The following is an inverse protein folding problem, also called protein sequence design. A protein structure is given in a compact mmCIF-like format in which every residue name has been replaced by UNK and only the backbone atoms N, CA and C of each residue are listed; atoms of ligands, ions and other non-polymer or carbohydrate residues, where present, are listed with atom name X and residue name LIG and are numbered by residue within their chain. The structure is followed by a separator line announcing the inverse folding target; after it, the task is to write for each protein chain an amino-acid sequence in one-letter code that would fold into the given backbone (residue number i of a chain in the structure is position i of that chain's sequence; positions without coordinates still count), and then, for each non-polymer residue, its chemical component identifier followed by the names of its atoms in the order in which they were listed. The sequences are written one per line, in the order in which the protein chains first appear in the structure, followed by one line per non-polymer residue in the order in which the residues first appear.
data_IF_560145483995
#
_entry.id   IF_560145483995
#
_cell.length_a   1.000
_cell.length_b   1.000
_cell.length_c   1.000
_cell.angle_alpha   90.00
_cell.angle_beta   90.00
_cell.angle_gamma   90.00
#
_symmetry.space_group_name_H-M   'P 1'
#
loop_
_entity.id
_entity.type
_entity.pdbx_description
1 polymer ?
#
# COMPACT_ATOMS: atom_id res chain seq x y z
N UNK A 1 18.73 3.28 4.22
CA UNK A 1 18.86 4.00 3.24
C UNK A 1 17.23 4.10 2.65
N UNK A 2 16.96 5.54 2.84
CA UNK A 2 15.10 5.25 2.03
C UNK A 2 15.91 5.00 0.35
N UNK A 3 14.91 3.93 -0.43
CA UNK A 3 15.02 3.66 -1.90
C UNK A 3 14.03 4.79 -2.78
N UNK A 4 13.48 4.41 -3.48
CA UNK A 4 12.08 4.99 -4.25
C UNK A 4 10.94 4.80 -3.89
N UNK A 5 10.33 5.38 -4.08
CA UNK A 5 8.79 5.26 -4.38
C UNK A 5 8.21 4.14 -5.24
N UNK A 6 7.99 2.86 -4.34
CA UNK A 6 7.19 1.85 -4.50
C UNK A 6 5.88 2.16 -5.73
N UNK A 7 5.23 2.86 -4.60
CA UNK A 7 3.77 2.85 -4.93
C UNK A 7 2.91 3.98 -4.38
N UNK A 8 1.58 4.80 -4.48
CA UNK A 8 0.66 5.13 -3.96
C UNK A 8 -0.47 4.11 -3.80
N UNK A 9 -1.06 3.44 -2.57
CA UNK A 9 -2.09 2.88 -2.07
C UNK A 9 -3.53 3.93 -2.46
N UNK A 10 -4.52 3.50 -3.66
CA UNK A 10 -5.74 4.45 -3.16
C UNK A 10 -6.81 3.30 -2.96
N UNK A 11 -7.56 3.70 -2.08
CA UNK A 11 -8.87 2.82 -1.59
C UNK A 11 -9.96 3.01 -2.86
N UNK A 12 -10.46 2.12 -2.95
CA UNK A 12 -12.03 2.37 -3.84
C UNK A 12 -12.71 1.30 -3.63
N UNK A 13 -14.05 1.54 -4.01
CA UNK A 13 -14.91 0.72 -4.09
C UNK A 13 -14.90 -0.70 -5.01
N UNK A 14 -14.38 -0.14 -6.10
CA UNK A 14 -14.68 -1.11 -7.53
C UNK A 14 -12.79 -0.65 -8.29
N UNK A 15 -12.11 -1.53 -8.19
CA UNK A 15 -10.64 -1.47 -8.28
C UNK A 15 -10.19 -0.99 -9.89
N UNK A 16 -11.05 -2.41 -10.41
CA UNK A 16 -10.72 -2.34 -11.94
C UNK A 16 -11.70 -1.20 -12.55
N UNK A 17 -12.85 -0.68 -12.28
CA UNK A 17 -13.10 0.53 -12.64
C UNK A 17 -12.64 1.72 -12.43
N UNK A 18 -11.69 1.86 -11.27
CA UNK A 18 -10.83 2.74 -10.84
C UNK A 18 -9.55 2.61 -11.88
N UNK A 19 -9.49 1.61 -12.27
CA UNK A 19 -7.86 1.49 -12.90
C UNK A 19 -8.12 1.87 -14.80
N UNK A 20 -9.41 1.76 -15.11
CA UNK A 20 -9.98 1.77 -16.46
C UNK A 20 -9.88 3.19 -17.00
N UNK A 21 -9.98 4.27 -16.12
CA UNK A 21 -9.63 5.54 -16.43
C UNK A 21 -8.29 5.94 -16.55
N UNK A 22 -6.80 5.29 -16.12
CA UNK A 22 -5.33 5.02 -16.45
C UNK A 22 -5.55 4.48 -17.99
N UNK A 23 -5.91 3.48 -17.68
CA UNK A 23 -5.39 2.56 -18.97
C UNK A 23 -6.05 3.09 -20.43
N UNK A 24 -7.61 4.27 -20.38
CA UNK A 24 -8.01 5.16 -21.09
C UNK A 24 -6.75 6.04 -22.17
N UNK A 25 -5.92 6.29 -20.54
CA UNK A 25 -4.47 7.36 -21.10
C UNK A 25 -3.40 6.75 -21.19
N UNK A 26 -3.61 5.49 -21.88
CA UNK A 26 -2.12 4.59 -22.15
C UNK A 26 -1.64 3.88 -21.14
N UNK A 27 -1.87 4.00 -19.46
CA UNK A 27 -1.06 3.58 -19.32
C UNK A 27 -1.05 1.38 -19.12
N UNK A 28 -0.31 1.35 -18.64
CA UNK A 28 -0.69 -0.35 -18.46
C UNK A 28 -1.13 -0.56 -16.78
N UNK A 29 -2.25 -1.28 -17.07
CA UNK A 29 -3.22 -2.09 -16.01
C UNK A 29 -3.01 -3.50 -15.46
N UNK A 30 -2.66 -4.21 -14.73
CA UNK A 30 -3.02 -5.33 -14.25
C UNK A 30 -4.27 -5.54 -14.38
N UNK A 31 -3.94 -7.30 -14.15
CA UNK A 31 -4.83 -8.27 -13.86
C UNK A 31 -5.45 -7.90 -12.15
N UNK A 32 -6.97 -7.49 -11.77
CA UNK A 32 -7.23 -8.05 -10.37
C UNK A 32 -7.02 -9.11 -9.88
N UNK A 33 -6.12 -9.04 -8.74
CA UNK A 33 -5.66 -10.00 -7.82
C UNK A 33 -6.13 -10.00 -6.55
N UNK A 34 -6.70 -11.06 -6.17
CA UNK A 34 -7.51 -11.39 -5.02
C UNK A 34 -5.70 -11.27 -4.04
N UNK A 35 -6.27 -10.92 -2.77
CA UNK A 35 -5.50 -11.33 -1.29
C UNK A 35 -6.12 -11.61 -0.29
N UNK A 36 -6.53 -12.10 0.17
CA UNK A 36 -7.60 -12.62 1.04
C UNK A 36 -6.69 -12.25 2.34
N UNK A 37 -5.46 -12.44 2.86
CA UNK A 37 -4.70 -12.34 3.68
C UNK A 37 -4.87 -10.96 4.55
N UNK A 38 -4.60 -10.13 3.54
CA UNK A 38 -4.96 -8.96 3.41
C UNK A 38 -6.91 -8.34 3.55
N UNK A 39 -7.49 -8.93 3.05
CA UNK A 39 -8.66 -8.49 3.14
C UNK A 39 -8.91 -7.76 1.42
N UNK A 40 -8.13 -7.64 0.85
CA UNK A 40 -8.31 -6.77 -0.73
C UNK A 40 -8.16 -7.53 -1.90
N UNK A 41 -8.96 -6.83 -2.86
CA UNK A 41 -8.71 -7.28 -4.08
C UNK A 41 -7.79 -6.02 -4.83
N UNK A 42 -6.49 -5.98 -5.31
CA UNK A 42 -5.49 -5.16 -5.88
C UNK A 42 -5.29 -5.24 -7.35
N UNK A 43 -5.26 -4.16 -8.05
CA UNK A 43 -4.71 -3.74 -9.54
C UNK A 43 -3.92 -2.31 -9.35
N UNK A 44 -3.01 -2.97 -10.50
CA UNK A 44 -1.38 -1.92 -10.34
C UNK A 44 -1.87 -1.44 -11.55
N UNK A 45 -1.33 -0.10 -11.66
CA UNK A 45 -1.45 0.66 -12.96
C UNK A 45 0.24 1.14 -12.84
N UNK A 46 0.68 0.69 -13.78
CA UNK A 46 2.61 0.82 -13.87
C UNK A 46 2.51 2.53 -14.72
N UNK A 47 3.24 3.63 -14.27
CA UNK A 47 3.88 4.73 -14.93
C UNK A 47 5.10 4.94 -14.89
N UNK A 48 5.88 5.46 -15.91
CA UNK A 48 7.14 5.09 -15.48
C UNK A 48 7.86 5.73 -14.42
N UNK A 49 7.65 6.65 -13.91
CA UNK A 49 8.81 6.51 -12.59
C UNK A 49 8.19 5.99 -11.60
N UNK A 50 6.77 5.41 -10.93
CA UNK A 50 5.94 4.57 -9.78
C UNK A 50 5.24 3.56 -10.72
N UNK A 51 4.19 3.23 -9.65
CA UNK A 51 2.80 2.39 -9.31
C UNK A 51 2.05 3.23 -8.87
N UNK A 52 0.51 2.98 -9.60
CA UNK A 52 -0.60 3.24 -8.45
C UNK A 52 -1.03 1.75 -7.92
N UNK A 53 -1.65 1.46 -6.87
CA UNK A 53 -2.26 0.61 -6.23
C UNK A 53 -3.68 0.66 -6.02
N UNK A 54 -4.66 0.39 -6.85
CA UNK A 54 -6.02 0.28 -6.54
C UNK A 54 -6.24 -0.58 -5.31
N UNK A 55 -7.08 -0.73 -4.08
CA UNK A 55 -7.49 -1.74 -2.93
C UNK A 55 -8.86 -1.66 -3.05
N UNK A 56 -9.35 -2.70 -3.01
CA UNK A 56 -10.97 -2.28 -2.77
C UNK A 56 -10.96 -3.77 -1.71
N UNK A 57 -11.86 -3.65 -1.10
CA UNK A 57 -12.52 -4.36 -0.01
C UNK A 57 -12.67 -5.82 -0.61
N UNK A 58 -12.03 -6.92 0.23
CA UNK A 58 -12.45 -8.38 0.06
C UNK A 58 -13.32 -8.79 1.39
N UNK A 59 -14.47 -8.46 1.11
CA UNK A 59 -15.13 -9.00 2.55
C UNK A 59 -15.60 -7.86 3.21
N UNK A 60 -16.30 -7.73 4.19
CA UNK A 60 -16.87 -6.77 5.07
C UNK A 60 -15.93 -6.68 6.43
N UNK A 61 -15.15 -7.64 6.65
CA UNK A 61 -14.08 -7.20 7.58
C UNK A 61 -12.51 -7.02 7.40
N UNK A 62 -12.69 -6.40 6.36
CA UNK A 62 -11.43 -5.90 5.47
C UNK A 62 -11.26 -4.54 6.21
N UNK A 63 -9.79 -4.35 6.30
CA UNK A 63 -9.79 -2.81 7.12
C UNK A 63 -9.84 -1.74 6.05
N UNK A 64 -9.97 -2.23 4.53
CA UNK A 64 -10.17 -0.66 3.98
C UNK A 64 -11.84 -0.46 4.07
N UNK A 65 -12.71 -1.42 4.39
CA UNK A 65 -14.04 -1.11 3.92
C UNK A 65 -14.33 -0.09 5.28
N UNK A 66 -13.39 -0.04 6.54
CA UNK A 66 -13.43 0.53 7.66
C UNK A 66 -13.12 2.47 6.98
N UNK A 67 -12.04 2.20 5.60
CA UNK A 67 -11.72 3.45 5.74
C UNK A 67 -12.41 4.26 4.71
N UNK A 68 -13.15 3.46 3.95
CA UNK A 68 -14.09 3.57 2.84
C UNK A 68 -15.16 4.00 3.66
N UNK A 69 -16.12 3.65 4.59
CA UNK A 69 -17.19 4.82 5.42
C UNK A 69 -16.60 6.16 5.69
N UNK A 70 -15.46 6.35 5.58
CA UNK A 70 -15.22 7.47 5.90
C UNK A 70 -14.66 8.96 4.60
N UNK A 71 -14.28 7.50 3.24
CA UNK A 71 -13.97 8.19 2.17
C UNK A 71 -14.81 7.80 1.18
N UNK A 72 -16.46 7.89 1.13
CA UNK A 72 -17.09 7.51 0.64
C UNK A 72 -16.41 7.39 -1.11
N UNK A 73 -15.79 8.10 -1.42
CA UNK A 73 -15.57 8.19 -3.28
C UNK A 73 -14.31 7.42 -3.24
N UNK A 74 -13.40 7.11 -1.97
CA UNK A 74 -12.32 6.35 -2.27
C UNK A 74 -10.95 7.91 -1.73
N UNK A 75 -10.03 7.25 -1.54
CA UNK A 75 -8.81 8.15 -0.89
C UNK A 75 -7.57 7.60 -0.59
N UNK A 76 -6.32 8.85 -1.35
CA UNK A 76 -4.70 7.70 -0.91
C UNK A 76 -4.79 6.98 0.38
N UNK A 77 -4.72 5.77 0.55
CA UNK A 77 -4.24 5.00 1.66
C UNK A 77 -3.08 4.70 2.06
N UNK A 78 -2.33 4.60 1.64
CA UNK A 78 -0.88 4.70 1.97
C UNK A 78 -0.05 4.98 0.62
N UNK A 79 1.29 4.92 1.67
CA UNK A 79 2.69 5.71 0.47
C UNK A 79 3.65 4.27 0.47
N UNK A 80 4.26 3.51 -0.27
CA UNK A 80 5.14 2.44 0.07
C UNK A 80 6.50 2.74 -0.86
N UNK A 81 7.54 2.72 0.11
CA UNK A 81 8.98 2.74 -0.52
C UNK A 81 9.76 1.65 -0.22
N UNK A 82 10.73 1.56 -1.08
CA UNK A 82 11.56 0.36 -0.92
C UNK A 82 12.82 0.84 -0.23
N UNK A 83 12.76 0.05 0.72
CA UNK A 83 14.72 -0.57 1.41
C UNK A 83 15.30 -1.51 1.01
N UNK A 84 16.69 -1.01 1.18
CA UNK A 84 17.18 -2.89 0.95
C UNK A 84 17.63 -3.59 1.89
N UNK A 85 17.03 -3.26 3.32
CA UNK A 85 17.48 -4.30 4.08
C UNK A 85 15.58 -3.82 5.19
N UNK A 86 14.72 -4.38 5.53
CA UNK A 86 14.03 -4.03 6.21
C UNK A 86 14.03 -4.41 7.22
N UNK A 87 14.84 -5.28 8.15
CA UNK A 87 15.25 -5.24 9.58
C UNK A 87 15.76 -4.23 9.70
N UNK A 88 16.85 -3.84 9.42
CA UNK A 88 17.99 -2.93 9.70
C UNK A 88 16.91 -1.50 9.33
N UNK A 89 16.27 -1.22 8.39
CA UNK A 89 14.91 0.18 8.19
C UNK A 89 14.01 0.04 9.49
N UNK A 90 13.76 -1.00 9.76
CA UNK A 90 12.46 -0.84 11.23
C UNK A 90 13.24 -0.73 12.71
N UNK A 91 14.46 -1.21 12.87
CA UNK A 91 15.33 -0.72 13.84
C UNK A 91 15.78 0.39 13.88
N UNK A 92 16.20 1.48 12.64
CA UNK A 92 16.75 2.66 12.67
C UNK A 92 15.43 3.46 12.99
N UNK A 93 14.09 2.84 12.69
CA UNK A 93 13.11 3.59 12.66
C UNK A 93 12.66 3.74 14.50
N UNK A 94 12.31 2.21 14.63
CA UNK A 94 12.66 2.43 16.34
C UNK A 94 13.21 3.60 16.95
N UNK A 95 14.64 3.53 16.86
CA UNK A 95 15.43 4.19 17.59
C UNK A 95 15.19 5.89 17.58
N UNK A 96 14.62 5.92 16.17
CA UNK A 96 14.16 7.28 16.28
C UNK A 96 12.70 7.85 16.41
N UNK A 97 12.28 6.76 17.30
CA UNK A 97 10.75 7.05 18.00
C UNK A 97 10.02 6.21 17.22
N UNK A 98 10.09 6.11 15.99
CA UNK A 98 8.87 5.96 15.17
C UNK A 98 8.12 4.27 15.58
N UNK A 99 6.93 4.22 15.10
CA UNK A 99 6.05 3.16 15.61
C UNK A 99 5.85 2.10 14.43
N UNK A 100 6.17 1.07 14.73
CA UNK A 100 6.00 0.34 13.74
C UNK A 100 4.74 -0.93 14.08
N UNK A 101 3.37 -0.80 13.22
CA UNK A 101 2.12 -1.38 13.70
C UNK A 101 2.37 -2.86 13.72
N UNK A 102 1.48 -3.50 14.22
CA UNK A 102 1.56 -4.87 14.19
C UNK A 102 2.73 -5.61 15.37
N UNK A 103 2.89 -6.72 15.37
CA UNK A 103 4.21 -6.78 16.07
C UNK A 103 5.40 -6.64 15.54
N UNK A 104 5.78 -5.97 14.51
CA UNK A 104 6.98 -5.55 14.32
C UNK A 104 7.49 -6.66 13.38
N UNK A 105 6.97 -7.68 12.91
CA UNK A 105 7.53 -9.00 11.91
C UNK A 105 7.09 -8.47 10.90
N UNK A 106 7.78 -8.61 9.82
CA UNK A 106 7.57 -8.57 8.34
C UNK A 106 6.91 -9.76 7.56
N UNK A 107 5.80 -8.90 7.01
CA UNK A 107 4.82 -9.99 6.53
C UNK A 107 4.74 -9.91 4.61
N UNK A 108 4.40 -10.85 4.16
CA UNK A 108 4.61 -10.60 2.75
C UNK A 108 3.27 -10.23 1.79
N UNK A 109 3.73 -9.05 1.06
CA UNK A 109 2.97 -8.19 0.12
C UNK A 109 2.53 -8.23 -0.89
N UNK A 110 1.62 -7.42 -1.28
CA UNK A 110 1.51 -7.66 -2.47
C UNK A 110 2.28 -8.23 -4.03
N UNK A 111 3.82 -7.81 -3.65
CA UNK A 111 4.55 -8.14 -5.00
C UNK A 111 5.51 -9.64 -4.33
N UNK A 112 4.96 -10.40 -3.49
CA UNK A 112 5.50 -11.29 -2.84
C UNK A 112 6.73 -11.07 -1.91
N UNK A 113 6.77 -10.07 -1.25
CA UNK A 113 8.42 -9.59 -0.50
C UNK A 113 7.60 -8.53 0.82
N UNK A 114 8.57 -9.03 1.66
CA UNK A 114 8.41 -8.23 3.07
C UNK A 114 8.19 -7.09 2.78
N UNK A 115 6.95 -6.56 3.97
CA UNK A 115 6.31 -5.53 4.14
C UNK A 115 6.32 -4.68 5.58
N UNK A 116 6.10 -3.89 5.78
CA UNK A 116 5.74 -3.08 7.50
C UNK A 116 4.87 -1.79 7.29
N UNK A 117 4.67 -1.89 7.90
CA UNK A 117 3.53 -0.52 8.16
C UNK A 117 4.07 0.51 8.98
N UNK A 118 4.10 1.56 9.15
CA UNK A 118 4.46 2.80 9.89
C UNK A 118 3.41 3.57 10.54
N UNK A 119 3.55 3.78 11.36
CA UNK A 119 2.15 4.87 12.28
C UNK A 119 1.93 6.42 11.87
N UNK A 120 0.97 6.36 11.11
CA UNK A 120 0.91 7.97 10.38
C UNK A 120 1.21 8.82 11.45
N UNK A 121 0.62 8.97 12.77
CA UNK A 121 1.55 10.27 13.47
C UNK A 121 2.62 10.08 13.27
N UNK A 122 3.61 9.38 13.08
CA UNK A 122 5.07 9.63 13.02
C UNK A 122 5.61 10.33 11.42
N UNK A 123 4.97 10.02 10.49
CA UNK A 123 4.92 10.32 9.03
C UNK A 123 3.66 11.54 8.76
N UNK A 124 3.67 12.07 9.41
CA UNK A 124 2.56 13.57 8.79
C UNK A 124 1.12 13.27 8.96
N UNK A 125 1.03 12.66 9.02
CA UNK A 125 -0.22 11.82 8.69
C UNK A 125 -0.39 10.89 7.58
N UNK A 126 0.17 10.39 7.46
CA UNK A 126 0.24 9.50 5.97
C UNK A 126 0.63 7.78 6.55
N UNK A 127 -0.17 6.83 6.30
CA UNK A 127 0.56 5.53 6.32
C UNK A 127 1.72 5.86 5.65
N UNK A 128 2.47 4.69 6.24
CA UNK A 128 3.44 4.45 5.49
C UNK A 128 3.41 2.63 4.94
N UNK A 129 3.92 2.66 4.17
CA UNK A 129 4.86 1.12 3.66
C UNK A 129 6.45 0.90 3.90
N UNK A 130 6.81 0.25 3.86
CA UNK A 130 8.36 -0.05 3.77
C UNK A 130 8.36 -1.91 2.68
N UNK A 131 8.82 -1.63 1.61
CA UNK A 131 8.98 -3.56 1.06
C UNK A 131 10.42 -3.49 0.94
N UNK A 132 10.84 -4.17 1.31
CA UNK A 132 11.89 -5.22 0.79
C UNK A 132 12.45 -4.98 -0.56
N UNK A 133 13.46 -4.36 -1.00
CA UNK A 133 13.51 -4.10 -2.43
C UNK A 133 13.99 -5.61 -2.89
#
# INVERSE_FOLDING_TARGET
MLGRLNHVAIAVKDAEKAAKIYGALGAEVSAAVPLPEHGVVTVFVTLPNTKIEFIQPLGEASPIAKFLERNADGGIHHICYDVPDIIAARDCLIEEGARVLGDGVPKIGAHGKPVLFLHPKDFSGALVEIEQA
#
